data_IF_737650440425
#
_entry.id   IF_737650440425
#
_cell.length_a   1.000
_cell.length_b   1.000
_cell.length_c   1.000
_cell.angle_alpha   90.00
_cell.angle_beta   90.00
_cell.angle_gamma   90.00
#
_symmetry.space_group_name_H-M   'P 1'
#
loop_
_entity.id
_entity.type
_entity.pdbx_description
1 polymer ?
#
# COMPACT_ATOMS: atom_id res chain seq x y z
N UNK A 1 48.46 51.29 -34.87
CA UNK A 1 47.20 50.08 -35.48
C UNK A 1 46.78 49.07 -34.72
N UNK A 2 45.71 49.01 -33.98
CA UNK A 2 44.85 47.97 -33.21
C UNK A 2 44.10 47.41 -33.89
N UNK A 3 44.23 46.04 -33.86
CA UNK A 3 43.01 44.87 -34.02
C UNK A 3 42.04 44.64 -33.17
N UNK A 4 41.04 44.53 -33.77
CA UNK A 4 39.89 44.10 -32.23
C UNK A 4 40.02 42.13 -32.65
N UNK A 5 40.60 41.54 -31.92
CA UNK A 5 39.80 40.49 -31.85
C UNK A 5 38.75 40.34 -31.44
N UNK A 6 38.07 39.33 -32.42
CA UNK A 6 36.06 39.08 -32.49
C UNK A 6 36.06 37.77 -31.61
N UNK A 7 35.94 37.57 -30.58
CA UNK A 7 35.52 36.67 -29.77
C UNK A 7 34.27 36.11 -30.11
N UNK A 8 33.56 35.33 -31.15
CA UNK A 8 32.47 35.20 -31.02
C UNK A 8 32.22 33.83 -30.25
N UNK A 9 31.83 34.50 -28.65
CA UNK A 9 31.25 33.53 -27.68
C UNK A 9 29.97 33.31 -28.47
N UNK A 10 29.85 32.01 -29.18
CA UNK A 10 28.55 31.22 -29.55
C UNK A 10 28.16 30.42 -27.68
N UNK A 11 26.63 30.66 -27.52
CA UNK A 11 25.91 30.11 -26.43
C UNK A 11 26.07 28.66 -26.91
N UNK A 12 26.58 28.01 -26.35
CA UNK A 12 26.06 26.25 -26.58
C UNK A 12 24.65 26.36 -26.34
N UNK A 13 23.70 25.97 -26.95
CA UNK A 13 22.47 25.63 -26.99
C UNK A 13 22.56 24.29 -25.77
N UNK A 14 22.14 24.29 -25.26
CA UNK A 14 21.92 23.21 -23.85
C UNK A 14 20.56 22.02 -24.69
N UNK A 15 21.17 21.49 -25.50
CA UNK A 15 20.11 20.04 -26.16
C UNK A 15 19.26 19.94 -25.04
N UNK A 16 17.95 20.02 -24.78
CA UNK A 16 16.98 19.68 -24.18
C UNK A 16 17.20 17.57 -24.00
N UNK A 17 17.78 17.45 -22.66
CA UNK A 17 17.75 15.80 -22.96
C UNK A 17 16.39 15.43 -22.59
N UNK A 18 15.84 15.87 -22.67
CA UNK A 18 14.20 15.47 -22.36
C UNK A 18 13.49 14.10 -23.63
N UNK A 19 14.04 14.89 -25.31
CA UNK A 19 13.87 13.80 -26.17
C UNK A 19 14.58 12.01 -26.18
N UNK A 20 15.76 12.51 -25.47
CA UNK A 20 17.06 11.81 -24.96
C UNK A 20 16.06 10.25 -24.15
N UNK A 21 15.72 11.17 -22.97
CA UNK A 21 15.68 10.35 -21.97
C UNK A 21 14.23 9.34 -22.24
N UNK A 22 13.13 10.44 -22.63
CA UNK A 22 12.09 9.65 -23.40
C UNK A 22 12.01 8.66 -24.27
N UNK A 23 13.02 8.60 -25.02
CA UNK A 23 13.53 7.35 -25.95
C UNK A 23 13.81 6.37 -25.40
N UNK A 24 14.68 6.39 -24.52
CA UNK A 24 15.46 5.34 -23.49
C UNK A 24 14.07 4.60 -22.64
N UNK A 25 13.22 5.49 -22.13
CA UNK A 25 12.10 4.72 -21.19
C UNK A 25 11.37 4.28 -21.75
N UNK A 26 11.00 4.23 -22.90
CA UNK A 26 10.19 4.03 -24.37
C UNK A 26 10.65 2.59 -24.51
N UNK A 27 11.83 2.64 -24.91
CA UNK A 27 12.66 1.61 -25.21
C UNK A 27 12.29 0.52 -24.18
N UNK A 28 13.08 0.83 -23.07
CA UNK A 28 12.93 0.03 -21.69
C UNK A 28 11.62 -0.59 -21.59
N UNK A 29 10.17 -0.19 -21.95
CA UNK A 29 8.92 -0.26 -21.43
C UNK A 29 8.45 -1.53 -22.48
N UNK A 30 8.93 -1.25 -23.77
CA UNK A 30 9.06 -1.44 -25.30
C UNK A 30 9.58 -3.12 -25.10
N UNK A 31 10.41 -3.70 -24.03
CA UNK A 31 11.34 -4.40 -24.16
C UNK A 31 10.10 -5.87 -24.23
N UNK A 32 10.20 -6.57 -24.87
CA UNK A 32 9.68 -7.91 -25.09
C UNK A 32 9.34 -8.46 -23.92
N UNK A 33 10.48 -8.50 -22.70
CA UNK A 33 10.08 -9.90 -22.07
C UNK A 33 9.05 -8.83 -20.85
N UNK A 34 9.68 -7.25 -20.76
CA UNK A 34 8.58 -6.13 -19.90
C UNK A 34 7.50 -6.66 -19.92
N UNK A 35 7.01 -6.27 -21.41
CA UNK A 35 5.56 -6.69 -22.15
C UNK A 35 5.09 -7.86 -21.59
N UNK A 36 6.03 -8.86 -21.44
CA UNK A 36 5.42 -10.39 -21.67
C UNK A 36 4.88 -10.04 -20.39
N UNK A 37 5.91 -9.80 -19.29
CA UNK A 37 5.43 -9.69 -17.43
C UNK A 37 4.06 -9.06 -17.55
N UNK A 38 3.98 -7.71 -18.12
CA UNK A 38 2.38 -7.31 -17.92
C UNK A 38 1.79 -8.02 -18.53
N UNK A 39 1.68 -8.54 -19.60
CA UNK A 39 0.41 -9.22 -19.89
C UNK A 39 0.30 -10.65 -19.21
N UNK A 40 1.17 -11.25 -18.89
CA UNK A 40 1.08 -12.49 -17.35
C UNK A 40 0.41 -11.91 -16.08
N UNK A 41 0.34 -10.58 -15.80
CA UNK A 41 -0.01 -10.20 -14.69
C UNK A 41 -1.82 -9.22 -15.08
N UNK A 42 -1.46 -9.04 -15.88
CA UNK A 42 -2.79 -8.13 -16.62
C UNK A 42 -3.64 -8.80 -17.17
N UNK A 43 -3.31 -9.74 -18.23
CA UNK A 43 -3.95 -10.27 -19.50
C UNK A 43 -4.24 -9.12 -20.86
N UNK A 44 -5.62 -9.01 -21.13
CA UNK A 44 -6.09 -8.26 -21.77
C UNK A 44 -6.47 -6.95 -21.62
N UNK A 45 -5.49 -6.35 -20.60
CA UNK A 45 -5.34 -4.82 -19.81
C UNK A 45 -4.09 -4.35 -19.96
N UNK A 46 -3.00 -5.27 -20.51
CA UNK A 46 -1.34 -5.05 -20.33
C UNK A 46 -1.18 -4.04 -21.23
N UNK A 47 -1.38 -3.95 -22.21
CA UNK A 47 -1.65 -2.74 -23.50
C UNK A 47 -2.64 -1.62 -23.01
N UNK A 48 -3.30 -1.42 -22.30
CA UNK A 48 -4.23 0.17 -21.58
C UNK A 48 -3.06 0.64 -20.35
N UNK A 49 -3.08 -0.42 -19.59
CA UNK A 49 -1.80 -0.27 -18.43
C UNK A 49 -0.50 0.45 -18.49
N UNK A 50 0.30 0.01 -20.00
CA UNK A 50 1.14 0.30 -20.13
C UNK A 50 1.22 1.51 -21.06
N UNK A 51 -0.03 1.82 -22.07
CA UNK A 51 -0.35 3.08 -22.39
C UNK A 51 -0.61 4.35 -21.39
N UNK A 52 -1.23 4.00 -20.50
CA UNK A 52 -1.19 4.88 -19.22
C UNK A 52 0.12 5.23 -18.49
N UNK A 53 0.90 4.03 -18.11
CA UNK A 53 2.26 4.32 -17.77
C UNK A 53 3.00 5.22 -18.62
N UNK A 54 3.40 5.30 -20.03
CA UNK A 54 3.62 6.20 -20.64
C UNK A 54 3.34 7.17 -20.88
N UNK A 55 1.96 7.33 -20.79
CA UNK A 55 1.42 8.81 -20.53
C UNK A 55 1.64 9.33 -19.25
N UNK A 56 1.68 8.96 -17.82
CA UNK A 56 2.32 9.01 -16.37
C UNK A 56 3.84 9.88 -16.83
N UNK A 57 4.74 9.10 -17.20
CA UNK A 57 5.95 9.46 -17.31
C UNK A 57 6.17 10.39 -18.13
N UNK A 58 5.27 10.62 -19.32
CA UNK A 58 5.76 11.65 -20.59
C UNK A 58 5.01 13.22 -19.64
N UNK A 59 4.33 13.11 -18.60
CA UNK A 59 3.52 14.21 -18.27
C UNK A 59 4.29 14.58 -16.75
N UNK A 60 5.28 13.75 -16.68
CA UNK A 60 6.49 14.01 -15.07
C UNK A 60 7.64 13.98 -15.60
N UNK A 61 8.57 14.98 -15.53
CA UNK A 61 9.91 15.46 -15.72
C UNK A 61 10.42 14.86 -14.90
N UNK A 62 10.16 14.64 -13.72
CA UNK A 62 10.82 13.70 -12.54
C UNK A 62 10.87 12.39 -12.54
N UNK A 63 9.84 11.84 -13.07
CA UNK A 63 9.54 10.60 -13.49
C UNK A 63 10.49 9.91 -15.01
N UNK A 64 10.32 11.15 -15.70
CA UNK A 64 11.45 11.01 -17.01
C UNK A 64 12.55 10.79 -16.66
N UNK A 65 13.30 11.48 -15.30
CA UNK A 65 14.38 11.29 -14.97
C UNK A 65 15.04 10.21 -14.27
N UNK A 66 13.81 9.50 -13.63
CA UNK A 66 14.37 8.32 -12.71
C UNK A 66 14.89 7.13 -13.43
N UNK A 67 15.35 6.76 -12.59
CA UNK A 67 16.15 5.43 -13.81
C UNK A 67 15.05 4.51 -14.05
N UNK A 68 15.23 3.86 -15.78
CA UNK A 68 13.95 3.40 -16.27
C UNK A 68 13.27 1.76 -15.41
N UNK A 69 14.21 1.27 -15.05
CA UNK A 69 14.02 0.02 -14.34
C UNK A 69 13.08 0.65 -13.12
N UNK A 70 13.36 1.27 -12.58
CA UNK A 70 13.27 1.33 -10.84
C UNK A 70 11.40 2.30 -11.43
N UNK A 71 11.07 2.75 -12.50
CA UNK A 71 9.61 3.18 -12.68
C UNK A 71 9.05 1.75 -13.09
N UNK A 72 9.56 1.17 -14.14
CA UNK A 72 9.03 -0.44 -14.41
C UNK A 72 8.73 -1.24 -12.98
N UNK A 73 9.81 -1.17 -12.59
CA UNK A 73 9.27 -2.54 -10.89
C UNK A 73 7.88 -1.58 -9.97
N UNK A 74 7.70 -0.34 -10.12
CA UNK A 74 7.09 0.48 -9.58
C UNK A 74 5.81 0.21 -10.12
N UNK A 75 5.43 0.29 -11.49
CA UNK A 75 4.45 -0.30 -12.13
C UNK A 75 4.22 -1.44 -12.40
N UNK A 76 4.68 -2.23 -12.15
CA UNK A 76 4.74 -3.91 -11.64
C UNK A 76 3.75 -4.20 -10.44
N UNK A 77 4.25 -3.31 -9.45
CA UNK A 77 3.51 -3.54 -8.07
C UNK A 77 2.39 -2.73 -8.36
N UNK A 78 2.23 -1.96 -8.64
CA UNK A 78 0.53 -1.45 -9.12
C UNK A 78 -0.16 -2.46 -10.36
N UNK A 79 0.37 -3.17 -10.82
CA UNK A 79 -0.04 -4.22 -11.94
C UNK A 79 -0.55 -5.26 -10.97
N UNK A 80 0.44 -6.31 -10.03
CA UNK A 80 0.51 -7.14 -9.33
C UNK A 80 -1.34 -6.87 -8.22
N UNK A 81 -1.15 -5.68 -8.42
CA UNK A 81 -2.68 -5.13 -7.00
C UNK A 81 -3.18 -5.12 -8.06
N UNK A 82 -3.29 -5.06 -9.69
CA UNK A 82 -4.66 -4.60 -10.61
C UNK A 82 -5.16 -3.39 -9.96
N UNK A 83 -4.61 -2.62 -9.67
CA UNK A 83 -4.60 -0.84 -9.32
C UNK A 83 -4.22 -0.31 -10.68
N UNK A 84 -5.08 0.84 -10.87
CA UNK A 84 -4.78 1.95 -12.01
C UNK A 84 -3.97 2.72 -11.61
N UNK A 85 -3.31 3.21 -12.13
CA UNK A 85 -1.89 4.27 -11.95
C UNK A 85 -2.27 5.67 -11.93
N UNK A 86 -3.43 5.79 -12.76
CA UNK A 86 -4.32 7.36 -12.67
C UNK A 86 -4.04 7.48 -11.54
N UNK A 87 -3.43 8.76 -11.62
CA UNK A 87 -3.35 9.97 -10.34
C UNK A 87 -4.88 10.38 -10.16
N UNK A 88 -5.47 10.70 -10.78
CA UNK A 88 -6.75 11.27 -10.39
C UNK A 88 -7.98 10.18 -9.95
N UNK A 89 -7.70 9.16 -9.93
CA UNK A 89 -8.33 8.06 -9.24
C UNK A 89 -8.00 7.54 -7.76
N UNK A 90 -6.48 8.25 -7.47
CA UNK A 90 -6.16 8.31 -6.05
C UNK A 90 -5.94 6.73 -5.79
N UNK A 91 -5.83 5.55 -6.04
CA UNK A 91 -5.86 4.45 -5.90
C UNK A 91 -4.16 3.99 -5.85
N UNK A 92 -3.19 4.33 -6.81
CA UNK A 92 -1.98 3.66 -7.05
C UNK A 92 -1.10 4.96 -7.72
N UNK A 93 0.09 5.35 -6.64
CA UNK A 93 1.12 6.22 -7.63
C UNK A 93 2.59 5.80 -7.89
N UNK A 94 3.07 6.20 -8.77
CA UNK A 94 4.64 6.27 -9.17
C UNK A 94 5.18 7.61 -8.84
N UNK A 95 5.81 7.89 -7.46
CA UNK A 95 6.14 8.89 -7.17
C UNK A 95 7.91 8.40 -7.29
N UNK A 96 8.59 9.91 -8.15
CA UNK A 96 9.95 10.03 -7.98
C UNK A 96 10.36 10.74 -6.70
N UNK A 97 11.80 10.36 -6.57
CA UNK A 97 12.41 10.49 -5.25
C UNK A 97 14.20 10.69 -5.53
N UNK A 98 14.96 11.45 -4.97
CA UNK A 98 16.08 11.48 -5.32
C UNK A 98 16.66 10.38 -4.35
N UNK A 99 17.42 9.55 -4.89
CA UNK A 99 18.12 8.21 -4.37
C UNK A 99 19.99 9.49 -3.67
N UNK A 100 20.01 9.31 -2.79
CA UNK A 100 21.78 10.36 -2.44
C UNK A 100 22.69 9.10 -2.43
N UNK A 101 22.47 7.45 -2.64
CA UNK A 101 23.13 6.69 -2.59
C UNK A 101 23.71 6.12 -4.21
N UNK A 102 22.60 6.19 -4.82
CA UNK A 102 22.72 5.41 -6.14
C UNK A 102 22.81 7.30 -6.67
N UNK A 103 23.15 8.80 -6.40
CA UNK A 103 23.01 9.41 -6.87
C UNK A 103 22.31 9.82 -8.25
N UNK A 104 21.01 9.19 -8.10
CA UNK A 104 19.85 9.48 -9.53
C UNK A 104 18.64 9.17 -8.99
N UNK A 105 17.84 9.94 -10.14
CA UNK A 105 16.35 10.06 -9.39
C UNK A 105 15.92 8.62 -9.94
N UNK A 106 15.05 8.23 -8.63
CA UNK A 106 14.00 6.75 -8.51
C UNK A 106 12.70 6.82 -8.62
N UNK A 107 12.14 5.88 -8.59
CA UNK A 107 10.58 6.06 -8.33
C UNK A 107 10.48 4.72 -7.80
N UNK A 108 9.35 4.77 -6.84
CA UNK A 108 8.64 3.91 -5.88
C UNK A 108 7.19 4.09 -6.61
N UNK A 109 6.24 2.80 -5.97
CA UNK A 109 5.42 2.33 -5.69
C UNK A 109 4.58 3.28 -4.72
N UNK A 110 3.76 4.08 -4.71
CA UNK A 110 2.92 4.15 -3.71
C UNK A 110 1.62 3.94 -3.66
N UNK A 111 0.40 3.12 -2.76
CA UNK A 111 -0.76 2.97 -2.91
C UNK A 111 -1.42 4.24 -1.74
N UNK A 112 -2.44 4.77 -2.65
CA UNK A 112 -3.68 5.19 -2.37
C UNK A 112 -4.33 4.72 -0.89
N UNK A 113 -4.77 5.55 -0.25
CA UNK A 113 -6.07 5.14 0.75
C UNK A 113 -6.87 4.85 -0.12
N UNK A 114 -7.31 4.89 -0.87
CA UNK A 114 -8.38 4.97 -2.16
C UNK A 114 -8.30 3.08 -2.29
N UNK A 115 -6.77 3.02 -2.61
CA UNK A 115 -6.07 1.76 -2.99
C UNK A 115 -6.23 0.53 -1.92
N UNK A 116 -6.06 0.84 -0.89
CA UNK A 116 -6.49 -0.21 0.24
C UNK A 116 -7.84 0.13 0.31
N UNK A 117 -9.04 0.71 0.13
CA UNK A 117 -10.33 0.32 0.69
C UNK A 117 -10.84 -0.87 -0.97
N UNK A 118 -10.24 -0.29 -1.61
CA UNK A 118 -10.37 -1.53 -2.86
C UNK A 118 -10.01 -2.72 -3.17
N UNK A 119 -8.95 -2.65 -2.38
CA UNK A 119 -8.36 -4.01 -2.33
C UNK A 119 -9.42 -4.87 -0.87
N UNK A 120 -9.78 -4.34 -0.23
CA UNK A 120 -10.45 -5.01 0.57
C UNK A 120 -11.34 -4.96 0.11
N UNK A 121 -12.47 -3.80 -0.43
CA UNK A 121 -13.59 -4.52 -1.06
C UNK A 121 -13.68 -5.38 -1.83
N UNK A 122 -12.97 -5.67 -2.78
CA UNK A 122 -12.60 -7.30 -3.58
C UNK A 122 -12.74 -7.99 -2.89
N UNK A 123 -12.58 -8.58 -1.93
CA UNK A 123 -12.93 -9.64 -1.16
C UNK A 123 -14.15 -10.32 -1.02
N UNK A 124 -15.15 -9.33 -0.79
CA UNK A 124 -16.46 -9.22 -0.52
C UNK A 124 -16.84 -8.87 1.21
N UNK A 125 -15.31 -9.71 2.08
CA UNK A 125 -15.75 -9.51 3.32
C UNK A 125 -16.25 -8.75 4.39
N UNK A 126 -16.06 -7.42 3.89
CA UNK A 126 -16.61 -6.82 4.63
C UNK A 126 -17.58 -5.58 4.34
N UNK A 127 -18.45 -5.44 5.52
CA UNK A 127 -19.71 -4.61 5.60
C UNK A 127 -19.41 -3.68 5.78
N UNK A 128 -18.29 -2.71 6.79
CA UNK A 128 -17.93 -1.58 6.71
C UNK A 128 -16.36 -1.48 6.88
N UNK A 129 -16.30 -0.20 5.95
CA UNK A 129 -14.62 0.22 6.08
C UNK A 129 -14.77 1.81 6.61
N UNK A 130 -14.15 2.76 7.66
CA UNK A 130 -14.10 3.89 7.50
C UNK A 130 -12.94 4.32 8.19
N UNK A 131 -12.46 5.34 7.76
CA UNK A 131 -11.34 6.09 8.38
C UNK A 131 -11.93 7.46 8.69
N UNK A 132 -11.68 8.39 9.75
CA UNK A 132 -12.38 9.74 9.84
C UNK A 132 -11.48 10.64 11.41
N UNK A 133 -11.35 11.90 10.92
CA UNK A 133 -10.34 12.38 11.70
C UNK A 133 -11.78 11.96 13.48
N UNK A 134 -10.71 12.87 14.18
CA UNK A 134 -11.89 12.93 16.09
C UNK A 134 -11.70 13.80 15.88
N UNK A 135 -12.57 14.54 16.32
CA UNK A 135 -12.85 16.05 17.06
C UNK A 135 -12.96 15.88 18.45
N UNK A 136 -12.41 17.21 18.88
CA UNK A 136 -12.06 17.12 20.29
C UNK A 136 -14.06 16.67 20.78
N UNK A 137 -13.72 16.19 22.59
CA UNK A 137 -14.92 15.68 22.71
C UNK A 137 -15.77 14.34 22.26
N UNK A 138 -15.31 13.86 20.94
CA UNK A 138 -15.76 12.55 20.49
C UNK A 138 -15.98 11.30 20.82
N UNK A 139 -14.60 11.33 22.12
CA UNK A 139 -13.98 9.94 22.02
C UNK A 139 -13.82 10.53 23.91
N UNK A 140 -15.26 10.10 24.43
CA UNK A 140 -15.15 9.67 25.94
C UNK A 140 -14.16 8.80 26.70
N UNK A 141 -13.59 8.02 26.39
CA UNK A 141 -13.12 6.68 26.60
C UNK A 141 -12.66 5.69 25.71
N UNK A 142 -12.15 5.12 26.07
CA UNK A 142 -11.44 3.58 25.18
C UNK A 142 -11.37 2.64 25.98
N UNK A 143 -11.75 1.46 26.05
CA UNK A 143 -11.75 0.40 26.38
C UNK A 143 -10.58 -0.52 26.08
N UNK A 144 -9.24 -0.48 27.24
CA UNK A 144 -7.95 -0.69 26.68
C UNK A 144 -8.17 -1.97 26.22
N UNK A 145 -8.63 -3.08 26.43
CA UNK A 145 -9.23 -4.91 26.25
C UNK A 145 -9.66 -4.28 25.06
N UNK A 146 -10.92 -4.37 24.91
CA UNK A 146 -11.41 -4.41 23.31
C UNK A 146 -10.71 -3.75 22.54
N UNK A 147 -10.35 -2.50 22.64
CA UNK A 147 -9.94 -1.84 21.74
C UNK A 147 -11.30 -0.74 21.29
N UNK A 148 -12.12 -0.88 22.29
CA UNK A 148 -13.50 -0.15 21.60
C UNK A 148 -13.97 1.09 22.68
N UNK A 149 -13.94 1.99 21.16
CA UNK A 149 -14.48 3.88 21.98
C UNK A 149 -15.77 3.70 22.48
N UNK A 150 -15.71 4.61 23.54
CA UNK A 150 -16.71 4.75 24.22
C UNK A 150 -16.96 6.75 23.60
N UNK A 151 -17.80 6.78 23.29
CA UNK A 151 -18.41 7.78 22.25
C UNK A 151 -18.83 8.80 22.87
N UNK A 152 -18.43 10.00 23.12
CA UNK A 152 -18.95 11.36 23.55
C UNK A 152 -19.17 12.41 22.62
N UNK A 153 -19.46 13.63 22.73
CA UNK A 153 -19.89 14.94 22.15
C UNK A 153 -18.84 15.82 21.89
N UNK A 154 -18.81 15.50 20.39
CA UNK A 154 -18.09 16.95 20.25
C UNK A 154 -18.33 18.24 20.65
N UNK A 155 -17.09 18.76 21.25
CA UNK A 155 -17.11 20.07 21.66
C UNK A 155 -16.76 21.19 20.99
N UNK A 156 -15.47 20.55 19.99
CA UNK A 156 -15.21 21.53 19.02
C UNK A 156 -14.76 21.23 17.54
N UNK A 157 -14.45 21.67 17.09
CA UNK A 157 -13.99 21.96 15.51
C UNK A 157 -12.13 21.19 15.64
N UNK A 158 -11.89 21.13 16.53
CA UNK A 158 -10.31 20.75 17.14
C UNK A 158 -9.96 19.43 16.45
N UNK A 159 -9.10 18.97 15.26
CA UNK A 159 -9.19 17.61 15.66
C UNK A 159 -8.03 16.89 16.31
N UNK A 160 -8.09 16.02 17.20
CA UNK A 160 -7.63 15.45 18.10
C UNK A 160 -6.61 14.18 17.99
N UNK A 161 -7.41 13.44 16.96
CA UNK A 161 -6.80 12.32 16.47
C UNK A 161 -7.82 11.88 15.11
N UNK A 162 -7.22 10.44 14.61
CA UNK A 162 -7.54 9.77 13.74
C UNK A 162 -8.35 8.41 14.35
N UNK A 163 -9.31 8.16 13.76
CA UNK A 163 -9.97 6.89 13.96
C UNK A 163 -10.40 5.97 12.51
N UNK A 164 -9.89 5.01 12.87
CA UNK A 164 -10.22 3.63 11.67
C UNK A 164 -11.12 2.94 11.89
N UNK A 165 -12.13 2.29 11.06
CA UNK A 165 -12.76 1.07 11.58
C UNK A 165 -13.00 -0.05 11.02
N UNK A 166 -12.81 -1.58 10.81
CA UNK A 166 -13.28 -2.29 9.81
C UNK A 166 -14.87 -3.11 10.60
N UNK A 167 -15.51 -3.38 9.93
CA UNK A 167 -16.41 -4.73 10.56
C UNK A 167 -16.40 -5.56 9.32
N UNK A 168 -16.31 -7.00 9.03
CA UNK A 168 -16.75 -7.95 8.20
C UNK A 168 -17.97 -8.25 8.31
N UNK A 169 -18.43 -9.01 7.06
CA UNK A 169 -19.63 -9.85 7.12
C UNK A 169 -20.21 -11.19 8.70
N UNK A 170 -19.52 -11.54 8.91
CA UNK A 170 -19.29 -12.44 10.11
C UNK A 170 -19.20 -11.89 11.24
N UNK A 171 -19.41 -10.57 11.25
CA UNK A 171 -19.57 -9.60 12.97
C UNK A 171 -18.17 -9.32 13.42
N UNK A 172 -16.70 -9.57 13.01
CA UNK A 172 -15.60 -9.24 13.65
C UNK A 172 -15.56 -7.90 13.11
N UNK A 173 -15.06 -7.20 14.35
CA UNK A 173 -14.87 -5.61 14.00
C UNK A 173 -13.88 -5.09 14.50
N UNK A 174 -13.14 -4.50 14.09
CA UNK A 174 -12.09 -4.26 15.08
C UNK A 174 -11.96 -2.21 14.62
N UNK A 175 -11.55 -1.29 15.82
CA UNK A 175 -11.08 -0.19 15.50
C UNK A 175 -9.67 -0.36 16.00
N UNK A 176 -8.79 1.24 15.24
CA UNK A 176 -7.44 1.62 15.36
C UNK A 176 -7.69 2.79 15.55
N UNK A 177 -6.88 3.72 16.75
CA UNK A 177 -7.10 5.27 17.13
C UNK A 177 -5.30 5.22 17.24
N UNK A 178 -5.49 6.22 16.89
CA UNK A 178 -4.05 7.53 16.97
C UNK A 178 -4.60 8.96 16.98
N UNK A 179 -3.81 9.46 18.55
CA UNK A 179 -4.20 10.53 19.08
C UNK A 179 -2.85 11.77 18.32
N UNK A 180 -3.28 13.06 17.65
CA UNK A 180 -2.58 13.81 16.94
C UNK A 180 -1.20 13.70 17.20
N UNK A 181 -1.00 13.59 18.44
CA UNK A 181 0.69 13.49 18.78
C UNK A 181 1.49 12.54 18.25
N UNK A 182 0.46 11.08 18.29
CA UNK A 182 1.52 9.74 17.62
C UNK A 182 1.57 10.03 16.64
N UNK A 183 0.22 10.60 15.59
CA UNK A 183 0.55 10.58 14.31
C UNK A 183 1.76 11.73 14.14
N UNK A 184 1.72 12.80 14.67
CA UNK A 184 2.78 13.64 14.22
C UNK A 184 4.38 12.51 14.60
N UNK A 185 4.62 12.34 15.69
CA UNK A 185 5.75 11.28 15.52
C UNK A 185 5.87 10.24 14.90
N UNK A 186 4.78 9.78 14.37
CA UNK A 186 4.81 8.91 13.11
C UNK A 186 5.39 9.33 12.13
N UNK A 187 5.11 10.47 11.78
CA UNK A 187 5.58 10.96 10.36
C UNK A 187 6.46 11.37 10.50
N UNK A 188 6.80 12.03 11.73
CA UNK A 188 7.95 12.38 12.22
C UNK A 188 9.13 11.04 11.91
N UNK A 189 8.66 9.98 12.06
CA UNK A 189 9.26 8.92 12.18
C UNK A 189 9.86 8.58 10.92
N UNK A 190 9.12 8.34 9.81
CA UNK A 190 8.60 7.52 9.08
C UNK A 190 8.92 8.63 7.68
N UNK A 191 8.91 9.95 7.85
CA UNK A 191 9.16 10.57 6.71
C UNK A 191 9.81 11.48 6.83
N UNK A 192 11.34 11.52 5.63
CA UNK A 192 12.36 12.06 5.59
C UNK A 192 11.82 13.64 4.96
N UNK A 193 10.77 14.22 4.47
CA UNK A 193 9.86 15.29 4.05
C UNK A 193 9.75 15.71 5.15
N UNK A 194 8.65 15.40 5.77
CA UNK A 194 8.03 15.60 6.84
C UNK A 194 9.22 16.50 7.81
N UNK A 195 10.45 15.34 8.34
CA UNK A 195 11.26 16.13 9.16
C UNK A 195 12.00 17.60 8.34
N UNK A 196 12.18 17.67 7.01
CA UNK A 196 12.41 18.57 6.37
C UNK A 196 11.76 19.74 6.22
N UNK A 197 10.79 19.77 6.68
CA UNK A 197 9.58 20.47 6.74
C UNK A 197 8.57 20.77 5.90
N UNK A 198 8.71 20.08 4.34
CA UNK A 198 8.18 20.37 3.15
C UNK A 198 7.53 18.45 2.71
N UNK A 199 6.43 18.53 1.77
CA UNK A 199 6.01 17.21 1.47
C UNK A 199 4.32 17.19 1.51
N UNK A 200 3.68 15.51 1.35
CA UNK A 200 2.44 15.95 1.50
C UNK A 200 2.06 15.56 2.92
N UNK A 201 2.87 15.34 3.85
CA UNK A 201 2.49 15.24 5.03
C UNK A 201 2.43 16.26 5.35
N UNK A 202 3.15 17.92 5.18
CA UNK A 202 3.23 19.02 5.66
C UNK A 202 1.76 19.71 5.07
N UNK A 203 1.85 19.35 3.64
CA UNK A 203 0.50 20.19 2.96
C UNK A 203 -0.79 19.46 3.22
N UNK A 204 -0.91 18.48 3.49
CA UNK A 204 -2.43 17.40 3.48
C UNK A 204 -2.16 16.34 4.89
N UNK A 205 -2.06 17.29 5.88
CA UNK A 205 -1.57 16.20 6.73
C UNK A 205 -2.68 15.14 7.17
N UNK A 206 -3.82 15.58 7.65
CA UNK A 206 -5.53 15.13 7.68
C UNK A 206 -5.06 13.46 6.84
N UNK A 207 -5.08 13.98 5.31
CA UNK A 207 -5.05 12.91 4.70
C UNK A 207 -4.04 11.54 4.64
N UNK A 208 -3.11 12.14 4.99
CA UNK A 208 -2.03 11.08 5.30
C UNK A 208 -2.11 10.57 6.48
N UNK A 209 -2.88 11.39 7.27
CA UNK A 209 -3.34 10.60 9.13
C UNK A 209 -4.02 9.57 8.72
N UNK A 210 -4.93 10.12 7.83
CA UNK A 210 -6.41 9.06 7.29
C UNK A 210 -5.76 7.72 7.18
N UNK A 211 -4.81 8.08 5.97
CA UNK A 211 -4.23 6.58 5.13
C UNK A 211 -3.42 5.74 6.08
N UNK A 212 -2.81 6.54 7.17
CA UNK A 212 -2.18 5.77 7.75
C UNK A 212 -2.82 5.06 8.58
N UNK A 213 -3.69 5.57 9.65
CA UNK A 213 -4.41 4.53 10.51
C UNK A 213 -5.36 3.60 9.77
N UNK A 214 -5.81 3.84 8.36
CA UNK A 214 -6.14 2.87 7.48
C UNK A 214 -5.22 1.94 7.43
N UNK A 215 -4.17 2.47 6.88
CA UNK A 215 -3.11 1.22 6.25
C UNK A 215 -2.38 0.18 7.40
N UNK A 216 -2.51 0.85 8.71
CA UNK A 216 -2.15 0.62 9.80
C UNK A 216 -3.36 -0.83 10.24
N UNK A 217 -4.31 -0.39 10.36
CA UNK A 217 -5.46 -1.29 10.56
C UNK A 217 -5.76 -2.41 9.82
N UNK A 218 -5.80 -2.24 8.56
CA UNK A 218 -5.89 -3.38 7.09
C UNK A 218 -4.79 -4.09 7.58
N UNK A 219 -3.56 -3.78 6.95
CA UNK A 219 -2.67 -4.82 7.09
C UNK A 219 -2.18 -5.41 8.44
N UNK A 220 -2.89 -5.13 9.90
CA UNK A 220 -3.20 -5.77 11.24
C UNK A 220 -4.12 -6.84 11.57
N UNK A 221 -5.13 -6.65 10.71
CA UNK A 221 -6.48 -7.17 10.97
C UNK A 221 -7.55 -7.69 9.81
N UNK A 222 -7.14 -6.49 8.71
CA UNK A 222 -7.65 -7.10 7.64
C UNK A 222 -7.53 -8.08 6.63
N UNK A 223 -8.68 -8.65 5.74
CA UNK A 223 -8.19 -9.76 4.61
C UNK A 223 -8.13 -8.33 3.43
N UNK A 224 -7.16 -8.90 2.38
CA UNK A 224 -6.99 -8.00 1.15
C UNK A 224 -6.74 -9.60 -0.12
N UNK A 225 -7.18 -10.51 0.06
CA UNK A 225 -6.92 -11.56 -0.28
C UNK A 225 -7.66 -12.72 0.18
N UNK A 226 -8.46 -13.33 -0.91
CA UNK A 226 -9.32 -14.91 -0.55
C UNK A 226 -8.55 -15.63 -1.45
N UNK A 227 -7.88 -15.30 -2.31
CA UNK A 227 -6.71 -16.53 -2.50
C UNK A 227 -5.19 -16.32 -2.18
N UNK A 228 -4.78 -17.59 -2.58
CA UNK A 228 -2.91 -17.82 -2.37
C UNK A 228 -1.92 -16.97 -2.70
N UNK A 229 -2.94 -16.13 -3.64
CA UNK A 229 -1.43 -14.80 -3.96
C UNK A 229 -1.59 -13.93 -2.81
N UNK A 230 -1.82 -14.34 -1.52
CA UNK A 230 -1.22 -13.37 -0.46
C UNK A 230 -0.42 -13.02 -0.02
N UNK A 231 1.10 -14.04 -0.66
CA UNK A 231 2.41 -13.44 -0.58
C UNK A 231 2.55 -12.32 -1.70
N UNK A 232 2.12 -12.38 -2.81
CA UNK A 232 2.64 -11.35 -3.66
C UNK A 232 1.75 -9.52 -2.96
N UNK A 233 0.50 -10.06 -2.27
CA UNK A 233 -0.30 -8.72 -2.01
C UNK A 233 0.57 -8.35 -0.96
N UNK A 234 1.25 -9.47 0.01
CA UNK A 234 1.77 -8.83 1.49
C UNK A 234 2.97 -8.22 1.06
N UNK A 235 3.88 -8.66 -0.36
CA UNK A 235 4.67 -8.17 -0.51
C UNK A 235 4.89 -6.29 -1.22
N UNK A 236 3.75 -6.27 -1.59
CA UNK A 236 3.15 -4.83 -2.50
C UNK A 236 2.74 -4.08 -1.28
N UNK A 237 2.23 -4.60 -0.24
CA UNK A 237 1.71 -3.98 0.70
C UNK A 237 3.19 -3.10 1.89
N UNK A 238 3.90 -4.53 1.36
CA UNK A 238 5.32 -4.18 2.44
C UNK A 238 6.15 -3.15 1.58
N UNK A 239 5.98 -2.90 -0.02
CA UNK A 239 6.55 -2.41 -1.02
C UNK A 239 5.91 -0.80 -0.57
N UNK A 240 4.90 -0.91 -0.32
CA UNK A 240 4.03 0.95 -0.23
C UNK A 240 5.52 1.69 0.16
N UNK A 241 6.05 2.59 -0.34
CA UNK A 241 6.74 3.34 -0.03
C UNK A 241 8.21 3.24 -0.14
N UNK A 242 8.40 1.39 -0.48
CA UNK A 242 9.66 0.85 -0.84
C UNK A 242 10.20 0.69 -2.10
N UNK A 243 11.53 0.66 -2.23
CA UNK A 243 12.46 0.28 -3.84
C UNK A 243 12.25 -0.89 -3.14
N UNK A 244 12.12 -1.67 -4.39
CA UNK A 244 12.66 -2.82 -4.68
C UNK A 244 13.74 -3.03 -4.90
N UNK A 245 14.83 -3.94 -4.65
CA UNK A 245 15.88 -4.11 -4.91
C UNK A 245 15.88 -5.13 -6.10
N UNK A 246 16.83 -5.27 -6.71
CA UNK A 246 17.78 -6.86 -7.69
C UNK A 246 17.90 -7.79 -7.09
N UNK A 247 17.73 -8.09 -5.86
CA UNK A 247 17.40 -9.17 -4.91
C UNK A 247 16.71 -9.52 -3.78
N UNK A 248 14.99 -8.39 -4.48
CA UNK A 248 13.70 -8.83 -3.76
C UNK A 248 13.65 -7.94 -2.16
N UNK A 249 14.93 -7.43 -1.63
CA UNK A 249 14.95 -6.69 -0.95
C UNK A 249 14.15 -5.33 -0.60
N UNK A 250 13.48 -4.89 0.45
CA UNK A 250 12.62 -3.44 0.26
C UNK A 250 13.96 -2.30 0.78
N UNK A 251 13.96 -1.39 0.05
CA UNK A 251 14.88 0.50 0.78
C UNK A 251 13.96 1.08 1.02
N UNK A 252 13.53 1.38 1.81
CA UNK A 252 12.61 2.98 2.43
C UNK A 252 13.57 3.89 1.98
N UNK A 253 13.16 4.64 0.96
CA UNK A 253 13.82 5.94 0.41
C UNK A 253 13.86 6.88 1.72
N UNK A 254 12.91 6.99 2.30
CA UNK A 254 12.73 8.18 3.43
C UNK A 254 13.14 7.48 5.05
N UNK A 255 13.99 6.11 4.85
CA UNK A 255 14.68 5.40 6.18
C UNK A 255 15.95 5.57 6.00
N UNK A 256 17.05 6.98 6.63
CA UNK A 256 18.24 6.60 7.11
C UNK A 256 19.35 5.65 7.34
N UNK A 257 18.17 4.56 8.32
CA UNK A 257 18.42 3.64 8.66
C UNK A 257 18.78 2.07 7.80
N UNK A 258 19.68 1.84 8.02
CA UNK A 258 20.16 0.60 6.64
C UNK A 258 20.39 -0.68 7.20
N UNK A 259 18.62 -0.94 7.80
CA UNK A 259 18.50 -2.35 8.10
C UNK A 259 17.44 -2.80 7.04
N UNK A 260 18.07 -3.61 5.86
CA UNK A 260 17.29 -4.43 4.91
C UNK A 260 16.67 -4.92 5.85
N UNK A 261 15.21 -4.59 5.86
CA UNK A 261 13.60 -5.40 6.09
C UNK A 261 13.64 -6.43 5.11
N UNK A 262 14.50 -7.96 5.56
CA UNK A 262 14.14 -9.03 5.18
C UNK A 262 12.73 -9.41 5.36
N UNK A 263 11.60 -9.25 4.79
CA UNK A 263 10.00 -9.69 4.64
C UNK A 263 10.68 -11.26 4.73
N UNK A 264 11.33 -11.77 5.52
CA UNK A 264 10.83 -13.26 5.19
C UNK A 264 9.59 -14.07 5.25
N UNK A 265 9.09 -14.15 4.26
CA UNK A 265 7.84 -15.26 4.78
C UNK A 265 7.59 -16.18 5.76
N UNK A 266 7.11 -15.58 6.75
CA UNK A 266 6.68 -16.42 7.38
C UNK A 266 6.06 -17.74 7.22
N UNK A 267 6.18 -18.49 6.41
CA UNK A 267 5.50 -19.91 6.32
C UNK A 267 4.55 -20.13 7.56
N UNK A 268 3.46 -20.19 7.64
CA UNK A 268 2.78 -20.54 8.52
C UNK A 268 3.15 -21.87 9.86
N UNK A 269 3.64 -21.41 10.88
CA UNK A 269 4.00 -22.87 11.60
C UNK A 269 3.30 -23.94 10.98
N UNK A 270 4.60 -24.91 10.53
CA UNK A 270 4.19 -26.25 10.38
C UNK A 270 4.23 -26.53 11.32
N UNK A 271 2.69 -26.40 12.14
CA UNK A 271 2.47 -27.74 13.44
C UNK A 271 2.34 -28.77 12.25
N UNK A 272 3.49 -29.54 12.41
CA UNK A 272 3.32 -31.13 12.30
C UNK A 272 2.74 -31.54 13.43
N UNK A 273 0.87 -31.89 13.35
CA UNK A 273 0.32 -32.81 13.92
C UNK A 273 1.01 -34.56 14.09
N UNK A 274 1.88 -34.58 14.96
CA UNK A 274 1.83 -35.87 15.02
C UNK A 274 1.26 -36.59 14.82
N UNK A 275 0.90 -37.72 14.20
CA UNK A 275 -0.41 -38.42 13.82
C UNK A 275 -0.41 -39.11 15.25
N UNK A 276 0.01 -39.49 16.35
CA UNK A 276 0.36 -40.10 17.47
C UNK A 276 -0.84 -39.61 18.28
N UNK A 277 -0.75 -37.94 18.57
CA UNK A 277 -1.32 -37.32 19.41
C UNK A 277 -2.84 -37.73 19.50
N UNK A 278 -3.61 -38.39 17.99
CA UNK A 278 -4.93 -38.04 17.76
C UNK A 278 -5.42 -39.23 18.83
N UNK A 279 -5.98 -39.11 19.77
CA UNK A 279 -6.99 -40.07 20.56
C UNK A 279 -7.87 -41.07 19.60
N UNK A 280 -7.87 -42.14 19.87
CA UNK A 280 -8.63 -42.83 19.66
C UNK A 280 -10.06 -42.69 19.38
N UNK A 281 -10.95 -42.55 18.29
CA UNK A 281 -12.09 -42.49 18.05
C UNK A 281 -12.93 -43.47 18.55
N UNK A 282 -13.53 -43.54 19.76
CA UNK A 282 -14.04 -44.59 19.91
C UNK A 282 -15.82 -44.48 19.22
N UNK A 283 -15.50 -45.39 18.76
CA UNK A 283 -17.31 -46.00 18.33
C UNK A 283 -17.71 -46.43 19.20
N UNK A 284 -18.84 -45.07 19.56
CA UNK A 284 -20.04 -45.88 20.68
C UNK A 284 -21.22 -46.14 20.25
N UNK A 285 -21.29 -47.62 19.53
CA UNK A 285 -21.80 -48.36 18.55
C UNK A 285 -23.38 -49.07 19.88
N UNK A 286 -23.81 -48.29 20.26
CA UNK A 286 -25.43 -48.64 20.64
C UNK A 286 -26.06 -48.21 20.55
N UNK A 287 -27.58 -49.31 19.88
CA UNK A 287 -28.95 -48.26 18.86
C UNK A 287 -29.56 -48.35 20.48
N UNK A 288 -29.91 -47.57 20.65
CA UNK A 288 -31.08 -47.26 21.83
C UNK A 288 -32.65 -47.85 21.15
N UNK A 289 -33.24 -48.46 21.99
CA UNK A 289 -34.64 -49.17 21.74
C UNK A 289 -35.47 -48.35 21.29
N UNK A 290 -35.95 -48.94 20.46
CA UNK A 290 -37.39 -48.19 19.87
C UNK A 290 -38.40 -48.17 21.08
N UNK A 291 -38.96 -47.17 21.75
CA UNK A 291 -40.12 -46.34 22.18
C UNK A 291 -41.63 -45.83 21.68
N UNK A 292 -42.25 -46.70 21.47
CA UNK A 292 -44.01 -46.36 21.49
C UNK A 292 -44.07 -45.64 22.05
N UNK A 293 -44.70 -44.45 22.06
CA UNK A 293 -45.70 -43.78 22.51
C UNK A 293 -46.43 -42.99 21.01
N UNK A 294 -47.18 -43.21 20.62
CA UNK A 294 -48.60 -42.03 20.37
C UNK A 294 -49.29 -41.28 21.38
N UNK A 295 -48.95 -39.87 21.38
CA UNK A 295 -49.42 -38.75 21.94
C UNK A 295 -49.83 -37.79 20.96
N UNK A 296 -51.17 -37.54 20.85
CA UNK A 296 -51.58 -36.38 19.78
C UNK A 296 -51.26 -34.98 20.41
N UNK A 297 -51.12 -34.25 19.33
CA UNK A 297 -51.17 -32.58 19.15
C UNK A 297 -52.25 -32.00 19.52
N UNK A 298 -52.69 -31.19 20.68
CA UNK A 298 -53.53 -30.17 20.11
C UNK A 298 -53.37 -28.55 19.81
N UNK A 299 -53.58 -28.32 19.21
CA UNK A 299 -53.36 -26.63 18.80
C UNK A 299 -51.93 -25.87 18.08
#
# INVERSE_FOLDING_TARGET
>A
MYTPMNTTNKPMQAQSQTPVLRNQFEKAVNNDLVRAKFREVLGKNAEAFVGSLLSLVKSNDLLLKAAPNTVIAAAMQAATLKLPINQNLGLAYIVPYWNSKAKENQAQFQMGWKGFVQLAERTGQYKTINASPVYEGQIEDIDFVTGNIIKGKKISDTVVGYVAYIEFLNGFSKTFYMDKDEMERHAMKYSQSYKKGFGVWKDNFDAMALKTVLKLLISKYGIMSIEMESSNLARAIAADQAIVNEDDTYTYADNDNDVPVTVEAQEPPQHEIDVNDIPPIVEDSQPAPAGNNDEECPF
#
